data_IF_542313652577
#
_entry.id   IF_542313652577
#
_cell.length_a   1.000
_cell.length_b   1.000
_cell.length_c   1.000
_cell.angle_alpha   90.00
_cell.angle_beta   90.00
_cell.angle_gamma   90.00
#
_symmetry.space_group_name_H-M   'P 1'
#
loop_
_entity.id
_entity.type
_entity.pdbx_description
1 polymer ?
#
# COMPACT_ATOMS: atom_id res chain seq x y z
N UNK A 1 9.20 -5.67 28.57
CA UNK A 1 8.50 -5.17 26.93
C UNK A 1 7.84 -6.03 26.50
N UNK A 2 6.72 -5.10 25.97
CA UNK A 2 5.55 -6.15 25.50
C UNK A 2 5.98 -6.83 24.06
N UNK A 3 5.56 -7.69 23.55
CA UNK A 3 6.18 -8.09 22.11
C UNK A 3 4.61 -7.91 21.35
N UNK A 4 4.62 -7.25 19.95
CA UNK A 4 3.92 -6.85 19.32
C UNK A 4 3.62 -7.55 18.02
N UNK A 5 2.09 -8.39 17.87
CA UNK A 5 1.53 -9.20 16.96
C UNK A 5 0.14 -8.32 15.94
N UNK A 6 0.79 -8.08 14.55
CA UNK A 6 -0.25 -7.71 13.95
C UNK A 6 -1.11 -8.59 13.38
N UNK A 7 -2.53 -8.77 12.95
CA UNK A 7 -3.49 -9.70 12.66
C UNK A 7 -3.53 -9.32 11.24
N UNK A 8 -3.36 -9.59 9.89
CA UNK A 8 -3.77 -9.14 8.96
C UNK A 8 -5.13 -9.36 7.84
N UNK A 9 -5.42 -8.47 7.55
CA UNK A 9 -7.22 -9.50 6.59
C UNK A 9 -6.04 -9.08 5.13
N UNK A 10 -5.09 -9.29 4.56
CA UNK A 10 -4.56 -8.75 3.32
C UNK A 10 -5.13 -7.91 2.73
N UNK A 11 -5.65 -6.49 3.01
CA UNK A 11 -6.63 -5.16 3.03
C UNK A 11 -7.98 -5.82 2.22
N UNK A 12 -8.39 -6.82 2.72
CA UNK A 12 -9.94 -7.57 2.16
C UNK A 12 -10.99 -6.99 3.33
N UNK A 13 -11.92 -6.00 3.00
CA UNK A 13 -12.46 -5.53 3.59
C UNK A 13 -13.54 -5.92 4.27
N UNK A 14 -14.11 -7.16 3.94
CA UNK A 14 -15.00 -8.36 4.18
C UNK A 14 -14.10 -9.10 6.05
N UNK A 15 -12.78 -9.05 5.72
CA UNK A 15 -12.51 -9.36 6.68
C UNK A 15 -11.88 -8.35 7.92
N UNK A 16 -12.31 -7.56 7.90
CA UNK A 16 -11.60 -6.41 8.60
C UNK A 16 -12.94 -6.78 10.24
N UNK A 17 -13.77 -6.92 10.13
CA UNK A 17 -14.70 -7.15 11.44
C UNK A 17 -14.21 -8.92 12.54
N UNK A 18 -13.50 -9.43 11.25
CA UNK A 18 -13.24 -10.79 12.03
C UNK A 18 -12.34 -10.73 12.77
N UNK A 19 -10.88 -9.68 12.02
CA UNK A 19 -9.69 -9.79 12.31
C UNK A 19 -9.65 -8.82 13.91
N UNK A 20 -10.92 -7.96 13.72
CA UNK A 20 -10.74 -6.92 15.24
C UNK A 20 -11.87 -7.59 16.48
N UNK A 21 -12.78 -8.53 15.91
CA UNK A 21 -13.03 -9.59 17.09
C UNK A 21 -11.63 -10.90 17.45
N UNK A 22 -11.12 -11.04 16.84
CA UNK A 22 -9.66 -11.76 17.19
C UNK A 22 -9.01 -11.20 18.12
N UNK A 23 -8.46 -10.19 17.41
CA UNK A 23 -7.83 -9.22 18.28
C UNK A 23 -8.27 -8.49 20.01
N UNK A 24 -9.29 -8.53 19.92
CA UNK A 24 -10.35 -8.57 21.52
C UNK A 24 -10.50 -9.45 21.74
N UNK A 25 -10.33 -10.87 21.55
CA UNK A 25 -10.49 -11.81 22.48
C UNK A 25 -8.90 -12.03 23.01
N UNK A 26 -7.77 -11.75 22.32
CA UNK A 26 -6.75 -12.08 22.55
C UNK A 26 -5.82 -11.27 23.33
N UNK A 27 -7.07 -9.75 23.59
CA UNK A 27 -6.32 -8.59 24.14
C UNK A 27 -5.75 -8.89 25.43
N UNK A 28 -5.98 -9.76 26.35
CA UNK A 28 -5.51 -9.87 27.89
C UNK A 28 -4.16 -11.52 28.22
N UNK A 29 -3.76 -11.42 26.86
CA UNK A 29 -2.25 -12.31 26.74
C UNK A 29 -1.54 -11.94 27.84
N UNK A 30 -0.60 -11.41 29.01
CA UNK A 30 0.50 -11.16 29.32
C UNK A 30 1.52 -11.02 28.30
N UNK A 31 2.43 -9.83 28.33
CA UNK A 31 3.36 -9.83 27.31
C UNK A 31 3.62 -9.57 25.68
N UNK A 32 2.03 -9.44 25.56
CA UNK A 32 1.70 -9.28 24.27
C UNK A 32 1.06 -8.55 23.45
N UNK A 33 0.96 -7.65 22.73
CA UNK A 33 0.11 -6.26 22.35
C UNK A 33 -0.29 -6.91 20.86
N UNK A 34 -1.90 -7.16 21.05
CA UNK A 34 -2.07 -7.73 19.42
C UNK A 34 -2.75 -6.32 18.96
N UNK A 35 -2.55 -6.12 17.10
CA UNK A 35 -2.98 -4.76 16.72
C UNK A 35 -3.94 -5.58 15.86
N UNK A 36 -5.31 -5.24 15.70
CA UNK A 36 -5.79 -5.29 14.43
C UNK A 36 -5.50 -4.62 13.01
N UNK A 37 -5.02 -4.88 12.05
CA UNK A 37 -5.07 -4.23 10.42
C UNK A 37 -3.06 -4.07 10.59
N UNK A 38 -2.20 -4.06 10.04
CA UNK A 38 -1.54 -3.05 9.71
C UNK A 38 -1.68 -1.68 9.73
N UNK A 39 -1.72 -0.59 10.41
CA UNK A 39 -1.39 0.67 10.53
C UNK A 39 -0.05 1.09 9.45
N UNK A 40 -0.74 2.43 9.17
CA UNK A 40 0.07 3.56 8.23
C UNK A 40 1.36 3.89 8.64
N UNK A 41 2.55 3.20 8.13
CA UNK A 41 3.73 3.23 8.40
C UNK A 41 3.99 4.92 7.40
N UNK A 42 3.12 4.87 6.59
CA UNK A 42 4.40 6.28 5.53
C UNK A 42 4.89 5.95 4.43
N UNK A 43 5.52 6.60 3.70
CA UNK A 43 6.34 6.25 2.10
C UNK A 43 7.95 6.06 2.46
N UNK A 44 8.62 6.56 3.99
CA UNK A 44 9.70 7.07 4.21
C UNK A 44 10.51 5.32 3.91
N UNK A 45 10.62 4.76 3.43
CA UNK A 45 11.31 3.49 3.02
C UNK A 45 11.98 3.10 1.77
N UNK A 46 13.07 2.11 1.84
CA UNK A 46 13.49 1.93 0.35
C UNK A 46 12.85 0.22 0.09
N UNK A 47 12.88 -0.02 -1.11
CA UNK A 47 12.51 -1.11 -2.09
C UNK A 47 13.46 -1.95 -2.78
N UNK A 48 14.52 -2.81 -2.59
CA UNK A 48 15.66 -3.22 -3.23
C UNK A 48 14.75 -3.85 -4.71
N UNK A 49 14.90 -3.55 -6.00
CA UNK A 49 14.29 -4.29 -7.10
C UNK A 49 15.49 -4.98 -8.19
N UNK A 50 16.15 -6.22 -7.98
CA UNK A 50 17.21 -6.38 -8.45
C UNK A 50 18.52 -5.75 -8.00
N UNK A 51 19.21 -5.19 -8.29
CA UNK A 51 20.40 -4.89 -8.16
C UNK A 51 19.97 -3.19 -7.93
N UNK A 52 18.74 -2.07 -8.50
CA UNK A 52 18.36 -1.01 -8.22
C UNK A 52 17.60 -0.76 -6.34
N UNK A 53 17.64 0.45 -5.39
CA UNK A 53 17.27 0.37 -4.56
C UNK A 53 16.17 1.75 -5.17
N UNK A 54 14.96 1.35 -4.86
CA UNK A 54 13.84 2.24 -4.95
C UNK A 54 13.36 3.02 -3.42
N UNK A 55 13.54 4.35 -3.64
CA UNK A 55 13.25 5.39 -2.63
C UNK A 55 12.13 5.40 -2.75
N UNK A 56 10.86 4.91 -2.20
CA UNK A 56 9.42 4.86 -2.08
C UNK A 56 8.81 6.28 -2.46
N UNK A 57 9.20 7.43 -1.21
CA UNK A 57 8.94 8.54 -1.36
C UNK A 57 8.86 9.03 -2.75
N UNK A 58 9.89 8.61 -3.53
CA UNK A 58 9.70 9.46 -4.83
C UNK A 58 8.91 8.65 -5.79
N UNK A 59 8.10 7.90 -5.57
CA UNK A 59 7.13 7.59 -6.34
C UNK A 59 6.20 8.44 -6.38
N UNK A 60 5.38 8.40 -7.00
CA UNK A 60 4.03 9.55 -7.72
C UNK A 60 3.07 8.69 -7.76
N UNK A 61 1.92 9.28 -8.18
CA UNK A 61 0.45 8.27 -8.00
C UNK A 61 -0.40 8.56 -9.48
N UNK A 62 -1.17 8.31 -10.14
CA UNK A 62 -2.51 8.92 -10.54
C UNK A 62 -3.56 7.77 -10.81
N UNK A 63 -4.72 8.52 -10.31
CA UNK A 63 -5.82 7.66 -10.59
C UNK A 63 -5.89 6.88 -12.15
N UNK A 64 -7.05 5.48 -11.98
CA UNK A 64 -6.69 4.87 -12.93
C UNK A 64 -8.29 5.21 -13.20
N UNK A 65 -8.72 6.13 -14.67
CA UNK A 65 -9.57 6.53 -15.03
C UNK A 65 -10.73 5.02 -15.22
N UNK A 66 -12.11 5.08 -14.74
CA UNK A 66 -13.27 4.12 -14.73
C UNK A 66 -12.88 2.84 -13.82
N UNK A 67 -11.86 2.87 -13.13
CA UNK A 67 -11.84 2.17 -12.05
C UNK A 67 -12.20 2.58 -10.78
N UNK A 68 -12.93 2.06 -10.48
CA UNK A 68 -13.15 2.86 -8.44
C UNK A 68 -12.04 3.03 -7.62
N UNK A 69 -11.10 3.68 -7.40
CA UNK A 69 -10.37 3.87 -6.36
C UNK A 69 -9.12 3.16 -6.93
N UNK A 70 -8.86 2.90 -8.91
CA UNK A 70 -7.57 2.42 -8.99
C UNK A 70 -6.85 3.46 -9.15
N UNK A 71 -5.21 2.69 -8.64
CA UNK A 71 -4.43 3.75 -8.44
C UNK A 71 -3.31 3.17 -9.84
N UNK A 72 -2.18 4.03 -9.98
CA UNK A 72 -1.47 3.53 -10.92
C UNK A 72 -0.25 4.33 -10.16
N UNK A 73 1.04 3.59 -9.87
CA UNK A 73 2.28 3.95 -9.38
C UNK A 73 3.12 4.15 -10.47
N UNK A 74 3.66 5.70 -10.30
CA UNK A 74 5.08 6.41 -11.14
C UNK A 74 5.87 6.32 -10.63
N UNK A 75 6.73 5.04 -11.00
CA UNK A 75 8.43 5.08 -10.63
C UNK A 75 9.25 5.64 -11.32
N UNK A 76 10.53 6.13 -10.57
CA UNK A 76 11.36 6.59 -12.11
C UNK A 76 11.75 6.36 -12.88
N UNK A 77 12.27 6.98 -14.11
CA UNK A 77 12.44 5.78 -15.23
C UNK A 77 13.70 4.87 -15.48
N UNK A 78 14.44 4.85 -14.26
CA UNK A 78 15.88 4.24 -13.86
C UNK A 78 14.99 3.28 -13.58
N UNK A 79 13.85 2.84 -12.75
CA UNK A 79 13.72 1.89 -12.28
C UNK A 79 11.91 1.10 -12.99
N UNK A 80 11.16 2.24 -13.82
CA UNK A 80 9.96 1.80 -14.31
C UNK A 80 10.01 0.73 -15.25
N UNK A 81 11.14 0.27 -16.03
CA UNK A 81 11.36 -0.53 -17.05
C UNK A 81 11.52 -2.34 -16.46
N UNK A 82 11.93 -2.11 -15.32
CA UNK A 82 12.30 -2.72 -14.70
C UNK A 82 10.91 -3.50 -13.71
N UNK A 83 9.94 -2.74 -13.10
CA UNK A 83 8.75 -2.61 -12.63
C UNK A 83 8.11 -3.26 -13.42
N UNK A 84 7.57 -2.30 -14.69
CA UNK A 84 6.42 -2.67 -16.07
C UNK A 84 6.62 -3.98 -16.51
N UNK A 85 7.54 -4.61 -16.38
CA UNK A 85 7.71 -6.62 -16.76
C UNK A 85 7.67 -7.44 -15.75
N UNK A 86 7.96 -6.96 -14.77
CA UNK A 86 7.95 -7.80 -13.61
C UNK A 86 6.87 -8.57 -13.20
N UNK A 87 7.09 -10.25 -13.15
CA UNK A 87 5.48 -11.07 -12.66
C UNK A 87 5.45 -10.48 -11.45
N UNK A 88 6.27 -10.06 -10.56
CA UNK A 88 5.58 -9.54 -9.12
C UNK A 88 5.45 -7.98 -8.48
N UNK A 89 4.83 -7.36 -9.95
CA UNK A 89 5.23 -5.76 -10.01
C UNK A 89 3.89 -5.47 -8.94
N UNK A 90 2.85 -6.03 -9.36
CA UNK A 90 1.29 -5.50 -8.59
C UNK A 90 1.76 -6.04 -7.27
N UNK A 91 2.56 -7.20 -7.01
CA UNK A 91 2.57 -7.68 -5.45
C UNK A 91 2.95 -6.54 -4.64
N UNK A 92 4.17 -5.88 -5.27
CA UNK A 92 5.23 -5.06 -4.87
C UNK A 92 4.27 -3.27 -4.84
N UNK A 93 3.84 -3.23 -5.99
CA UNK A 93 2.62 -1.96 -5.32
C UNK A 93 1.52 -2.22 -4.39
N UNK A 94 0.90 -3.23 -3.99
CA UNK A 94 0.26 -3.68 -2.74
C UNK A 94 0.56 -3.11 -1.67
N UNK A 95 1.88 -3.74 -1.46
CA UNK A 95 3.22 -4.01 -0.62
C UNK A 95 3.41 -2.53 0.12
N UNK A 96 3.41 -1.94 -1.11
CA UNK A 96 3.99 -0.53 -1.29
C UNK A 96 2.76 0.81 -0.60
N UNK A 97 2.01 0.28 -1.35
CA UNK A 97 0.51 0.93 -0.90
C UNK A 97 0.22 0.37 0.48
N UNK A 98 -0.29 -0.34 0.98
CA UNK A 98 -0.66 -1.04 2.57
C UNK A 98 0.14 -0.77 3.27
N UNK A 99 1.96 -0.61 3.03
CA UNK A 99 2.40 -0.21 4.17
C UNK A 99 2.85 1.06 4.38
N UNK A 100 2.05 1.92 3.53
CA UNK A 100 2.08 3.66 3.14
C UNK A 100 0.60 4.03 4.30
N UNK A 101 -0.61 3.53 3.66
CA UNK A 101 -1.57 4.09 4.10
C UNK A 101 -2.31 2.95 5.06
N UNK A 102 -1.93 1.78 5.42
CA UNK A 102 -2.46 1.14 6.11
C UNK A 102 -3.42 0.11 5.61
N UNK A 103 -3.85 -1.19 6.06
CA UNK A 103 -4.85 -2.25 5.32
C UNK A 103 -5.99 -1.06 5.10
N UNK A 104 -6.39 -0.98 6.23
CA UNK A 104 -7.88 -0.22 6.52
C UNK A 104 -8.52 0.49 4.96
N UNK A 105 -7.29 1.70 5.17
CA UNK A 105 -7.40 2.47 3.61
C UNK A 105 -7.38 1.49 2.04
N UNK A 106 -6.41 1.01 1.94
CA UNK A 106 -5.90 0.09 1.19
C UNK A 106 -7.08 -1.50 0.45
N UNK A 107 -7.99 -1.25 1.68
CA UNK A 107 -9.01 -2.17 1.13
C UNK A 107 -9.95 -1.65 0.57
N UNK A 108 -9.47 -0.12 0.26
CA UNK A 108 -10.78 0.76 -0.28
C UNK A 108 -10.65 0.51 -1.92
N UNK A 109 -9.51 0.36 -2.54
CA UNK A 109 -8.89 0.56 -3.76
C UNK A 109 -9.20 -1.12 -4.42
N UNK A 110 -9.47 -1.23 -5.43
CA UNK A 110 -10.10 -2.16 -6.49
C UNK A 110 -8.93 -2.72 -7.37
N UNK A 111 -7.92 -1.83 -7.59
CA UNK A 111 -6.73 -2.16 -8.64
C UNK A 111 -5.69 -1.00 -8.17
N UNK A 112 -4.52 -1.81 -7.77
CA UNK A 112 -3.23 -1.22 -7.93
C UNK A 112 -2.12 -1.74 -8.75
N UNK A 113 -1.50 -0.55 -10.17
CA UNK A 113 -0.54 -1.18 -11.10
C UNK A 113 0.79 -0.37 -10.78
N UNK A 114 1.66 -0.66 -11.65
CA UNK A 114 2.77 0.56 -11.74
C UNK A 114 2.72 1.33 -13.39
N UNK A 115 2.96 2.21 -13.57
CA UNK A 115 2.45 3.10 -14.47
C UNK A 115 4.21 2.16 -15.50
N UNK A 116 3.39 2.16 -16.72
CA UNK A 116 4.36 1.49 -18.30
C UNK A 116 5.17 2.95 -18.64
N UNK A 117 6.18 3.10 -18.75
CA UNK A 117 7.23 4.17 -19.09
C UNK A 117 6.55 4.91 -19.91
N UNK A 118 5.78 5.21 -20.85
CA UNK A 118 4.33 5.96 -21.50
C UNK A 118 3.65 6.88 -20.46
N UNK A 119 3.41 6.64 -19.12
CA UNK A 119 2.05 7.01 -18.65
C UNK A 119 2.37 8.74 -18.28
N UNK A 120 0.93 8.84 -19.05
CA UNK A 120 0.66 10.63 -19.39
C UNK A 120 1.21 11.74 -18.14
N UNK A 121 1.79 12.61 -18.39
CA UNK A 121 2.21 13.70 -17.23
C UNK A 121 1.11 14.33 -16.75
N UNK A 122 -0.66 14.10 -16.68
CA UNK A 122 -1.52 14.30 -16.08
C UNK A 122 -1.75 13.97 -15.41
N UNK A 123 -2.17 14.85 -13.72
CA UNK A 123 -2.82 14.48 -12.99
C UNK A 123 -1.42 13.57 -11.77
N UNK A 124 0.01 13.61 -12.40
CA UNK A 124 0.40 12.64 -10.86
C UNK A 124 0.88 13.85 -10.00
N UNK A 125 0.22 12.74 -8.52
CA UNK A 125 0.86 13.67 -7.49
C UNK A 125 1.79 13.06 -6.58
N UNK A 126 2.46 13.46 -5.57
CA UNK A 126 3.28 12.71 -4.82
C UNK A 126 2.71 11.56 -4.28
N UNK A 127 3.26 10.44 -3.49
CA UNK A 127 2.94 9.44 -2.91
C UNK A 127 2.35 9.43 -1.37
N UNK A 128 2.86 10.57 -0.92
CA UNK A 128 2.56 11.23 0.09
C UNK A 128 0.92 11.88 0.20
N UNK A 129 0.51 12.05 -0.69
CA UNK A 129 -0.72 12.77 -0.86
C UNK A 129 -1.66 11.39 -1.02
N UNK A 130 -1.44 9.99 -1.03
CA UNK A 130 -2.03 9.16 -1.71
C UNK A 130 -3.31 8.87 -0.41
N UNK A 131 -2.66 8.93 0.73
CA UNK A 131 -3.94 8.70 2.03
C UNK A 131 -5.18 9.65 2.19
N UNK A 132 -4.53 11.06 2.02
CA UNK A 132 -5.78 12.00 2.01
C UNK A 132 -6.29 11.69 0.24
N UNK A 133 -6.21 11.25 -0.38
CA UNK A 133 -6.98 11.28 -1.53
C UNK A 133 -7.58 10.49 -1.69
N UNK A 134 -7.43 9.42 -1.26
CA UNK A 134 -8.14 7.63 -1.34
C UNK A 134 -9.26 7.98 0.26
N UNK A 135 -9.30 8.75 1.11
CA UNK A 135 -9.82 9.54 2.68
C UNK A 135 -11.17 10.36 1.40
N UNK A 136 -10.49 11.18 0.96
CA UNK A 136 -11.12 12.00 0.13
C UNK A 136 -12.09 11.67 -1.16
N UNK A 137 -12.30 10.46 -1.44
CA UNK A 137 -12.49 9.67 -2.54
C UNK A 137 -13.74 8.97 -2.14
N UNK A 138 -15.03 8.95 -2.33
CA UNK A 138 -16.25 8.83 -1.44
C UNK A 138 -16.10 6.92 -1.47
#
# INVERSE_FOLDING_TARGET
KTREVIITAFSNPELFPIVHEIVKQLKDIDGWSFIALKQPRGFSFKISIGDKQLDVKNLLFTPIPNIPNGIQLVAPDDIAKSLSKGEDSEELAWLIVETGIGEKLTGKLEHIEFANSDATEKHKRPISELKNYIEATP
#
